data_IF_203475857324
#
_entry.id   IF_203475857324
#
_cell.length_a   1.000
_cell.length_b   1.000
_cell.length_c   1.000
_cell.angle_alpha   90.00
_cell.angle_beta   90.00
_cell.angle_gamma   90.00
#
_symmetry.space_group_name_H-M   'P 1'
#
loop_
_entity.id
_entity.type
_entity.pdbx_description
1 polymer ?
#
# COMPACT_ATOMS: atom_id res chain seq x y z
N UNK A 1 0.26 -8.92 6.44
CA UNK A 1 -0.79 -8.30 6.63
C UNK A 1 -2.05 -8.49 6.00
N UNK A 2 -1.96 -9.36 5.24
CA UNK A 2 -2.83 -10.23 4.24
C UNK A 2 -4.09 -10.70 5.36
N UNK A 3 -3.76 -11.14 6.32
CA UNK A 3 -4.57 -12.33 7.89
C UNK A 3 -5.48 -11.40 8.47
N UNK A 4 -4.79 -10.07 9.23
CA UNK A 4 -6.05 -9.04 9.58
C UNK A 4 -7.42 -8.56 8.93
N UNK A 5 -7.22 -8.22 7.57
CA UNK A 5 -8.52 -8.17 6.56
C UNK A 5 -9.47 -9.16 6.25
N UNK A 6 -8.48 -10.25 5.92
CA UNK A 6 -9.66 -11.60 5.74
C UNK A 6 -10.09 -11.91 6.65
N UNK A 7 -9.70 -11.83 8.28
CA UNK A 7 -10.30 -12.27 9.38
C UNK A 7 -11.29 -11.18 9.55
N UNK A 8 -11.09 -10.22 9.41
CA UNK A 8 -12.02 -8.83 9.84
C UNK A 8 -13.39 -8.97 9.15
N UNK A 9 -12.93 -8.86 7.81
CA UNK A 9 -13.74 -8.96 6.76
C UNK A 9 -15.23 -9.30 6.71
N UNK A 10 -15.11 -10.41 7.48
CA UNK A 10 -16.48 -11.51 7.28
C UNK A 10 -17.27 -10.55 8.88
N UNK A 11 -16.93 -10.08 9.58
CA UNK A 11 -17.64 -9.68 10.65
C UNK A 11 -17.98 -8.41 10.09
N UNK A 12 -17.48 -7.39 9.40
CA UNK A 12 -17.78 -6.03 8.80
C UNK A 12 -19.01 -6.23 7.93
N UNK A 13 -19.31 -7.20 7.29
CA UNK A 13 -20.07 -7.51 6.28
C UNK A 13 -20.71 -8.22 6.92
N UNK A 14 -21.00 -8.92 7.81
CA UNK A 14 -22.65 -9.37 8.81
C UNK A 14 -23.04 -8.33 9.71
N UNK A 15 -22.06 -7.53 10.36
CA UNK A 15 -22.69 -6.63 11.63
C UNK A 15 -22.52 -5.29 10.93
N UNK A 16 -22.38 -4.80 9.43
CA UNK A 16 -22.59 -3.20 9.17
C UNK A 16 -23.77 -3.83 8.28
N UNK A 17 -24.00 -2.10 8.06
CA UNK A 17 -24.68 -2.15 6.70
C UNK A 17 -23.99 -1.80 5.77
N UNK A 18 -24.75 -1.61 4.59
CA UNK A 18 -24.07 -1.69 3.20
C UNK A 18 -23.72 -0.61 2.77
N UNK A 19 -23.93 0.75 3.20
CA UNK A 19 -23.79 2.21 2.96
C UNK A 19 -22.89 2.17 3.87
N UNK A 20 -22.58 2.17 5.29
CA UNK A 20 -21.50 1.90 6.34
C UNK A 20 -20.07 1.19 5.74
N UNK A 21 -20.64 -0.22 5.34
CA UNK A 21 -19.51 -0.78 4.44
C UNK A 21 -18.98 0.54 3.24
N UNK A 22 -19.46 1.14 2.48
CA UNK A 22 -18.53 1.83 1.36
C UNK A 22 -18.14 2.89 2.47
N UNK A 23 -18.72 3.43 3.28
CA UNK A 23 -18.07 4.42 4.13
C UNK A 23 -16.54 4.01 4.66
N UNK A 24 -16.55 3.07 4.99
CA UNK A 24 -15.31 2.08 5.07
C UNK A 24 -14.10 1.77 4.18
N UNK A 25 -14.92 1.62 3.17
CA UNK A 25 -13.72 1.15 1.85
C UNK A 25 -13.80 2.84 1.29
N UNK A 26 -13.48 3.86 1.47
CA UNK A 26 -13.13 5.42 1.40
C UNK A 26 -12.25 5.60 2.54
N UNK A 27 -12.64 5.41 3.78
CA UNK A 27 -11.53 5.43 5.11
C UNK A 27 -10.68 4.75 4.25
N UNK A 28 -10.32 3.52 4.25
CA UNK A 28 -9.25 2.71 3.19
C UNK A 28 -8.62 3.48 2.94
N UNK A 29 -9.13 4.04 1.58
CA UNK A 29 -8.97 4.77 0.12
C UNK A 29 -8.03 6.01 0.67
N UNK A 30 -8.44 6.40 1.39
CA UNK A 30 -8.06 7.91 2.27
C UNK A 30 -6.40 7.65 2.95
N UNK A 31 -6.82 6.42 4.07
CA UNK A 31 -5.65 5.86 4.38
C UNK A 31 -4.65 5.63 2.98
N UNK A 32 -5.08 4.82 2.22
CA UNK A 32 -4.14 4.46 1.40
C UNK A 32 -2.97 6.05 0.81
N UNK A 33 -4.02 6.54 0.19
CA UNK A 33 -3.71 8.39 -0.15
C UNK A 33 -2.72 8.80 0.30
N UNK A 34 -3.14 9.21 1.85
CA UNK A 34 -2.36 9.78 2.82
C UNK A 34 -1.20 8.56 2.87
N UNK A 35 -0.81 7.26 2.90
CA UNK A 35 0.45 6.64 2.93
C UNK A 35 1.62 7.04 1.73
N UNK A 36 0.86 7.28 0.33
CA UNK A 36 1.76 7.81 -0.63
C UNK A 36 2.61 9.42 0.00
N UNK A 37 1.99 9.69 0.93
CA UNK A 37 2.75 11.32 0.73
C UNK A 37 4.05 10.72 1.58
N UNK A 38 4.29 9.39 2.55
CA UNK A 38 5.26 9.19 2.69
C UNK A 38 6.72 9.48 1.24
N UNK A 39 6.29 9.33 -0.37
CA UNK A 39 7.33 9.51 -0.86
C UNK A 39 8.51 8.74 -1.14
N UNK A 40 8.16 7.43 -0.78
CA UNK A 40 9.20 6.39 -0.95
C UNK A 40 10.55 6.56 0.53
N UNK A 41 10.16 8.00 1.10
CA UNK A 41 11.06 7.84 2.24
C UNK A 41 11.76 7.13 3.27
N UNK A 42 10.44 6.05 3.33
CA UNK A 42 10.59 5.17 4.56
C UNK A 42 11.95 4.01 4.19
N UNK A 43 11.60 3.41 3.09
CA UNK A 43 12.27 2.56 2.09
C UNK A 43 13.98 2.83 2.15
N UNK A 44 13.95 3.81 1.39
CA UNK A 44 15.03 4.68 1.25
C UNK A 44 15.92 5.35 2.70
N UNK A 45 15.44 5.46 3.80
CA UNK A 45 15.97 6.00 5.22
C UNK A 45 16.29 4.48 5.65
N UNK A 46 15.27 3.40 5.61
CA UNK A 46 15.48 2.07 6.02
C UNK A 46 17.36 2.03 5.73
N UNK A 47 17.26 1.98 4.47
CA UNK A 47 18.40 1.78 3.72
C UNK A 47 19.36 2.25 4.00
N UNK A 48 19.60 3.72 4.29
CA UNK A 48 20.52 4.22 4.28
C UNK A 48 20.81 4.05 6.22
N UNK A 49 20.03 4.40 6.72
CA UNK A 49 20.52 3.68 8.36
C UNK A 49 20.93 2.41 8.27
N UNK A 50 20.80 1.36 7.24
CA UNK A 50 21.62 0.02 7.10
C UNK A 50 22.85 0.14 6.79
N UNK A 51 23.58 1.69 5.84
CA UNK A 51 24.75 1.71 5.38
C UNK A 51 25.11 2.29 6.66
N UNK A 52 25.09 3.26 7.55
CA UNK A 52 25.33 3.51 8.63
C UNK A 52 25.93 2.31 9.28
N UNK A 53 24.82 1.56 10.35
CA UNK A 53 25.05 0.64 10.97
C UNK A 53 26.24 -0.47 10.16
N UNK A 54 26.13 -0.38 8.78
CA UNK A 54 27.43 -0.68 8.15
C UNK A 54 28.82 0.16 7.96
N UNK A 55 29.15 0.76 8.81
CA UNK A 55 29.71 1.55 9.03
C UNK A 55 29.72 3.21 8.01
N UNK A 56 29.42 3.01 7.38
CA UNK A 56 29.38 4.41 6.59
C UNK A 56 29.26 5.66 7.04
N UNK A 57 30.41 6.84 6.52
CA UNK A 57 30.45 7.59 7.44
C UNK A 57 29.78 9.00 6.85
N UNK A 58 29.22 8.70 5.28
CA UNK A 58 29.16 10.06 4.50
C UNK A 58 27.30 9.51 3.65
N UNK A 59 26.31 9.47 3.52
CA UNK A 59 25.65 9.65 2.32
C UNK A 59 25.34 10.26 1.12
N UNK A 60 26.02 9.38 0.10
CA UNK A 60 25.88 10.04 -1.19
C UNK A 60 24.59 9.72 -1.81
N UNK A 61 24.24 10.74 -2.71
CA UNK A 61 23.33 11.24 -3.91
C UNK A 61 22.68 9.51 -4.71
N UNK A 62 24.32 9.18 -5.00
CA UNK A 62 24.10 7.85 -6.56
C UNK A 62 25.08 7.26 -5.44
N UNK A 63 25.07 5.87 -5.58
CA UNK A 63 26.21 4.83 -5.13
C UNK A 63 25.73 4.66 -3.45
N UNK A 64 26.98 4.39 -3.14
CA UNK A 64 27.62 3.14 -1.91
C UNK A 64 28.88 3.44 -1.58
N UNK A 65 29.17 3.82 -0.68
CA UNK A 65 30.24 4.17 0.02
C UNK A 65 31.00 2.93 0.56
N UNK A 66 32.04 2.33 -0.21
CA UNK A 66 32.59 1.01 -0.11
C UNK A 66 33.48 1.51 1.83
N UNK A 67 32.99 0.05 2.22
CA UNK A 67 33.00 0.21 3.66
C UNK A 67 34.20 -1.25 3.91
N UNK A 68 35.30 -1.55 4.79
CA UNK A 68 36.10 -2.84 5.64
C UNK A 68 35.12 -2.91 6.35
N UNK A 69 34.86 -4.17 5.97
CA UNK A 69 33.27 -4.92 7.12
C UNK A 69 33.68 -4.86 8.33
N UNK A 70 34.67 -3.85 9.23
CA UNK A 70 34.55 -3.52 10.64
C UNK A 70 34.65 -1.98 11.19
N UNK A 71 33.93 -1.23 9.98
CA UNK A 71 33.88 -0.09 10.39
C UNK A 71 33.07 0.34 11.50
N UNK A 72 33.38 1.11 12.57
CA UNK A 72 32.28 1.54 13.49
C UNK A 72 31.15 2.37 13.17
N UNK A 73 29.99 2.09 14.01
CA UNK A 73 29.13 2.89 13.60
C UNK A 73 28.86 3.85 13.80
N UNK A 74 28.81 5.00 12.76
CA UNK A 74 28.78 6.36 13.15
C UNK A 74 27.84 6.82 13.82
N UNK A 75 27.47 7.48 15.28
CA UNK A 75 26.30 7.67 15.96
C UNK A 75 26.10 9.23 15.24
N UNK A 76 27.18 9.82 15.30
CA UNK A 76 26.64 11.27 14.60
C UNK A 76 26.01 11.62 13.47
N UNK A 77 26.07 10.56 12.66
CA UNK A 77 25.60 10.61 11.14
C UNK A 77 24.45 9.92 11.40
N UNK A 78 23.91 8.71 12.26
CA UNK A 78 22.65 8.43 12.96
C UNK A 78 21.47 9.70 13.77
N UNK A 79 22.35 10.23 14.30
CA UNK A 79 21.43 10.82 15.21
C UNK A 79 20.89 12.11 13.78
N UNK A 80 22.12 12.54 13.04
CA UNK A 80 21.86 13.23 11.84
C UNK A 80 20.49 13.33 11.27
N UNK A 81 20.44 11.42 10.81
CA UNK A 81 19.44 11.09 10.04
C UNK A 81 18.03 10.76 10.62
N UNK A 82 18.19 10.90 12.19
CA UNK A 82 17.36 10.48 13.12
C UNK A 82 16.39 12.15 12.74
N UNK A 83 17.08 12.66 12.85
CA UNK A 83 16.36 14.47 12.94
C UNK A 83 15.88 14.19 11.87
N UNK A 84 16.66 14.44 10.87
CA UNK A 84 16.24 14.50 9.40
C UNK A 84 15.06 14.13 8.69
N UNK A 85 14.73 12.47 9.40
CA UNK A 85 13.45 11.92 9.91
C UNK A 85 12.43 12.26 10.76
N UNK A 86 12.51 12.62 12.01
CA UNK A 86 11.85 13.35 12.47
C UNK A 86 11.12 14.56 12.11
N UNK A 87 11.96 15.68 11.68
CA UNK A 87 11.58 16.76 10.71
C UNK A 87 10.48 16.84 9.98
N UNK A 88 11.28 15.83 9.04
CA UNK A 88 10.75 15.03 7.33
C UNK A 88 8.81 14.73 8.00
N UNK A 89 8.54 13.68 8.61
CA UNK A 89 7.64 13.01 8.77
C UNK A 89 6.34 14.31 9.92
N UNK A 90 7.04 15.12 10.54
CA UNK A 90 6.19 16.11 11.50
C UNK A 90 5.88 17.00 10.11
N UNK A 91 6.42 17.36 9.50
CA UNK A 91 6.30 18.52 8.36
C UNK A 91 5.06 17.69 7.06
N UNK A 92 5.55 16.58 7.09
CA UNK A 92 4.06 15.59 5.99
C UNK A 92 2.76 15.50 6.94
N UNK A 93 3.05 15.40 8.25
CA UNK A 93 2.40 15.10 9.11
C UNK A 93 1.56 16.73 9.73
N UNK A 94 1.85 17.58 9.64
CA UNK A 94 1.21 18.69 9.22
C UNK A 94 0.34 18.83 8.16
N UNK A 95 0.90 19.11 7.04
CA UNK A 95 0.16 18.75 5.66
C UNK A 95 -1.25 17.79 5.38
N UNK A 96 -0.15 17.14 5.94
CA UNK A 96 -1.92 15.77 5.86
C UNK A 96 -3.25 16.34 7.04
N UNK A 97 -2.70 16.92 8.04
CA UNK A 97 -3.23 17.48 9.14
C UNK A 97 -4.49 18.60 8.47
N UNK A 98 -4.04 19.71 7.68
CA UNK A 98 -3.88 20.20 7.01
C UNK A 98 -5.18 20.16 6.03
N UNK A 99 -4.88 19.16 5.01
CA UNK A 99 -5.86 18.78 4.26
C UNK A 99 -7.05 17.83 4.45
N UNK A 100 -6.82 16.89 5.50
CA UNK A 100 -7.52 16.08 5.97
C UNK A 100 -8.94 16.73 6.75
N UNK A 101 -8.14 17.98 7.54
CA UNK A 101 -9.24 18.67 8.19
C UNK A 101 -9.95 19.91 7.32
N UNK A 102 -9.63 20.15 6.02
CA UNK A 102 -9.87 21.16 5.27
C UNK A 102 -10.92 20.31 3.83
N UNK A 103 -9.55 19.55 2.66
CA UNK A 103 -10.53 19.43 1.50
C UNK A 103 -11.22 18.19 1.99
N UNK A 104 -10.58 17.15 3.14
CA UNK A 104 -10.82 16.07 3.53
C UNK A 104 -12.22 16.16 4.20
N UNK A 105 -12.57 17.07 5.15
CA UNK A 105 -13.59 17.14 5.55
C UNK A 105 -15.28 18.01 5.20
N UNK A 106 -14.68 18.48 4.01
CA UNK A 106 -15.24 19.30 2.91
C UNK A 106 -16.38 17.74 2.23
N UNK A 107 -15.20 17.30 1.57
CA UNK A 107 -15.51 15.85 1.15
C UNK A 107 -16.30 14.47 1.55
N UNK A 108 -15.77 14.61 3.03
CA UNK A 108 -16.70 13.81 3.59
C UNK A 108 -17.65 14.45 4.27
N UNK A 109 -17.92 15.39 3.95
CA UNK A 109 -19.74 15.98 4.92
C UNK A 109 -20.26 16.02 3.46
N UNK A 110 -20.00 16.18 2.19
CA UNK A 110 -20.48 15.77 1.06
C UNK A 110 -21.53 14.29 0.87
N UNK A 111 -20.16 13.45 1.36
CA UNK A 111 -20.51 11.61 1.30
C UNK A 111 -21.87 11.56 2.23
N UNK A 112 -21.45 12.10 3.42
CA UNK A 112 -21.88 12.03 4.37
C UNK A 112 -23.51 12.48 4.37
N UNK A 113 -24.12 13.44 3.24
CA UNK A 113 -25.09 13.74 3.07
C UNK A 113 -25.88 12.52 2.73
N UNK A 114 -25.32 11.45 1.81
CA UNK A 114 -25.54 10.37 0.85
C UNK A 114 -26.11 9.40 1.78
N UNK A 115 -25.55 9.26 3.36
CA UNK A 115 -25.54 8.17 3.95
C UNK A 115 -26.74 8.34 5.23
N UNK A 116 -27.32 7.11 5.15
CA UNK A 116 -28.75 7.05 6.34
C UNK A 116 -28.48 6.45 7.17
N UNK A 117 -27.56 6.02 7.63
CA UNK A 117 -27.13 5.18 8.59
C UNK A 117 -26.82 6.67 9.81
N UNK A 118 -25.85 6.01 11.27
CA UNK A 118 -25.26 6.74 12.05
C UNK A 118 -24.61 7.46 12.07
N UNK A 119 -24.51 9.18 11.37
CA UNK A 119 -24.21 10.10 11.24
C UNK A 119 -22.95 10.30 12.28
N UNK A 120 -23.54 10.07 13.58
CA UNK A 120 -22.67 10.25 14.82
C UNK A 120 -21.36 9.27 15.00
N UNK A 121 -21.79 8.29 14.71
CA UNK A 121 -20.83 7.33 14.79
C UNK A 121 -19.53 7.64 13.17
N UNK A 122 -20.37 7.94 12.27
CA UNK A 122 -19.36 8.13 11.14
C UNK A 122 -18.46 9.82 11.64
N UNK A 123 -18.57 10.35 11.74
CA UNK A 123 -18.28 12.01 12.24
C UNK A 123 -17.24 11.34 13.29
N UNK A 124 -17.41 10.77 14.30
CA UNK A 124 -16.65 10.37 15.10
C UNK A 124 -15.17 9.34 14.96
N UNK A 125 -15.94 8.50 14.04
CA UNK A 125 -14.59 8.12 12.99
C UNK A 125 -13.82 8.28 12.18
N UNK A 126 -14.29 9.43 11.53
CA UNK A 126 -13.52 10.58 10.78
C UNK A 126 -12.65 10.93 11.37
N UNK A 127 -12.79 11.76 12.80
CA UNK A 127 -12.07 12.50 13.69
C UNK A 127 -10.86 11.66 13.78
N UNK A 128 -11.43 10.45 14.58
CA UNK A 128 -10.42 9.70 14.85
C UNK A 128 -9.68 9.03 13.52
N UNK A 129 -9.96 8.86 11.83
CA UNK A 129 -9.25 8.82 11.19
C UNK A 129 -7.99 9.51 10.69
N UNK A 130 -8.81 10.81 10.85
CA UNK A 130 -7.29 12.04 10.89
C UNK A 130 -6.40 11.98 11.76
N UNK A 131 -6.75 11.31 13.17
CA UNK A 131 -5.81 11.27 14.21
C UNK A 131 -5.04 10.09 13.64
N UNK A 132 -5.38 8.73 13.45
CA UNK A 132 -4.50 7.92 13.49
C UNK A 132 -3.72 7.35 11.91
N UNK A 133 -4.24 9.03 10.63
CA UNK A 133 -3.20 9.18 9.50
C UNK A 133 -2.09 10.32 9.74
N UNK A 134 -2.51 11.14 10.86
CA UNK A 134 -1.48 11.76 10.85
C UNK A 134 -0.21 11.18 11.69
N UNK A 135 -0.66 10.55 12.81
CA UNK A 135 -0.19 9.83 14.02
C UNK A 135 0.84 8.99 12.80
N UNK A 136 0.37 7.58 12.57
CA UNK A 136 0.95 7.36 11.86
C UNK A 136 1.90 7.50 11.04
N UNK A 137 1.83 8.78 10.55
CA UNK A 137 2.47 9.50 9.59
C UNK A 137 3.53 9.53 10.08
N UNK A 138 3.44 10.28 11.05
CA UNK A 138 4.25 11.32 12.24
C UNK A 138 5.44 9.96 12.76
N UNK A 139 5.21 9.10 13.00
CA UNK A 139 5.66 7.63 13.40
C UNK A 139 6.36 6.61 12.67
N UNK A 140 6.31 6.77 11.06
CA UNK A 140 6.97 5.66 9.79
C UNK A 140 8.54 5.80 10.18
N UNK A 141 9.08 6.37 11.09
CA UNK A 141 10.66 6.83 10.74
C UNK A 141 10.91 5.27 12.10
N UNK A 142 10.00 4.86 13.13
CA UNK A 142 10.22 3.56 13.64
C UNK A 142 10.21 2.35 13.22
N UNK A 143 9.64 2.62 11.50
CA UNK A 143 9.74 0.99 11.01
C UNK A 143 11.52 1.31 10.46
N UNK A 144 11.37 2.26 9.83
CA UNK A 144 12.87 2.32 8.81
C UNK A 144 14.21 2.58 9.96
N UNK A 145 14.10 2.65 11.07
CA UNK A 145 15.17 2.71 11.87
C UNK A 145 14.83 0.79 12.54
N UNK A 146 14.07 0.17 12.56
CA UNK A 146 14.08 -1.34 13.17
C UNK A 146 14.36 -2.14 11.85
N UNK A 147 14.45 -1.65 10.48
CA UNK A 147 14.84 -2.32 9.77
C UNK A 147 15.99 -1.97 8.77
N UNK A 148 16.64 -0.59 9.02
CA UNK A 148 17.51 -0.22 9.04
C UNK A 148 18.81 -0.93 9.91
N UNK A 149 18.33 -1.12 11.21
CA UNK A 149 19.33 -1.83 11.91
C UNK A 149 19.64 -3.52 12.09
N UNK A 150 18.33 -4.01 10.97
CA UNK A 150 18.27 -5.44 10.79
C UNK A 150 17.43 -6.42 11.47
N UNK A 151 16.59 -5.30 12.50
CA UNK A 151 15.86 -5.84 13.51
C UNK A 151 14.49 -6.39 12.75
N UNK A 152 14.20 -6.93 11.33
CA UNK A 152 13.80 -7.36 10.61
C UNK A 152 12.64 -8.37 11.53
N UNK A 153 13.23 -9.07 11.78
CA UNK A 153 12.42 -9.91 12.57
C UNK A 153 11.43 -9.50 13.96
N UNK A 154 11.91 -8.83 14.82
CA UNK A 154 10.95 -8.34 15.52
C UNK A 154 9.77 -6.98 15.21
N UNK A 155 10.46 -6.28 14.22
CA UNK A 155 9.42 -5.57 13.21
C UNK A 155 8.37 -6.35 12.61
N UNK A 156 8.79 -7.55 12.09
CA UNK A 156 7.86 -8.13 11.95
C UNK A 156 7.13 -8.75 13.06
N UNK A 157 7.21 -9.35 14.05
CA UNK A 157 6.72 -9.88 15.21
C UNK A 157 5.42 -8.58 15.94
N UNK A 158 6.25 -7.30 16.25
CA UNK A 158 5.39 -6.23 16.56
C UNK A 158 4.30 -5.65 15.94
N UNK A 159 4.32 -6.00 14.44
CA UNK A 159 3.10 -5.67 13.35
C UNK A 159 2.48 -7.19 13.21
N UNK A 160 2.78 -8.50 13.59
CA UNK A 160 1.73 -9.37 13.96
C UNK A 160 0.69 -9.25 15.04
N UNK A 161 1.04 -8.54 16.17
CA UNK A 161 0.82 -8.67 17.75
C UNK A 161 0.03 -7.27 17.64
N UNK A 162 0.35 -6.33 16.52
CA UNK A 162 -0.50 -5.08 16.33
C UNK A 162 -1.80 -5.42 15.86
N UNK A 163 -1.80 -6.05 14.49
CA UNK A 163 -2.70 -6.98 13.40
C UNK A 163 -3.33 -7.75 14.52
N UNK A 164 -2.81 -8.55 15.73
CA UNK A 164 -4.17 -9.33 16.18
C UNK A 164 -4.82 -8.50 17.50
N UNK A 165 -4.40 -7.65 18.41
CA UNK A 165 -4.78 -6.56 18.77
C UNK A 165 -5.68 -5.75 17.97
N UNK A 166 -5.72 -5.27 16.70
CA UNK A 166 -6.75 -4.47 16.06
C UNK A 166 -7.73 -5.08 15.79
N UNK A 167 -7.57 -6.85 15.58
CA UNK A 167 -8.67 -7.97 14.80
C UNK A 167 -9.64 -7.86 15.93
N UNK A 168 -8.86 -8.63 17.05
CA UNK A 168 -9.85 -8.78 18.77
C UNK A 168 -10.65 -7.38 19.16
N UNK A 169 -9.59 -6.13 18.75
CA UNK A 169 -10.63 -5.18 19.66
C UNK A 169 -11.79 -4.71 18.75
N UNK A 170 -11.72 -4.78 17.60
CA UNK A 170 -12.45 -4.59 16.47
C UNK A 170 -13.88 -5.58 16.37
N UNK A 171 -13.61 -6.48 16.31
CA UNK A 171 -14.52 -7.44 16.25
C UNK A 171 -15.00 -7.23 17.44
N UNK A 172 -14.40 -7.36 19.51
CA UNK A 172 -15.02 -7.06 20.17
C UNK A 172 -16.43 -5.41 20.31
N UNK A 173 -15.65 -4.82 20.00
CA UNK A 173 -16.11 -3.54 19.57
C UNK A 173 -17.55 -3.36 18.69
N UNK A 174 -17.38 -4.34 17.49
CA UNK A 174 -18.50 -4.76 16.90
C UNK A 174 -19.85 -5.13 17.24
N UNK A 175 -19.51 -6.20 18.03
CA UNK A 175 -20.51 -7.11 19.05
C UNK A 175 -20.83 -6.46 20.39
N UNK A 176 -20.30 -5.44 20.56
CA UNK A 176 -20.80 -4.00 21.84
C UNK A 176 -21.49 -3.26 20.85
N UNK A 177 -21.69 -3.25 19.23
CA UNK A 177 -22.97 -2.48 18.72
C UNK A 177 -22.13 -1.01 18.40
N UNK A 178 -20.79 -1.19 18.32
CA UNK A 178 -20.31 0.31 17.99
C UNK A 178 -19.65 -0.17 16.18
N UNK A 179 -20.34 0.87 15.42
CA UNK A 179 -19.77 0.80 13.66
C UNK A 179 -18.72 1.21 13.38
N UNK A 180 -18.77 2.32 12.17
CA UNK A 180 -17.26 2.60 11.93
C UNK A 180 -16.22 2.96 13.35
N UNK A 181 -16.75 3.28 14.21
CA UNK A 181 -15.73 3.84 15.57
C UNK A 181 -15.11 2.77 16.44
N UNK A 182 -15.68 1.57 16.00
CA UNK A 182 -14.97 0.01 16.64
C UNK A 182 -13.76 -0.32 15.46
N UNK A 183 -14.11 -0.10 14.42
CA UNK A 183 -13.01 -0.62 13.25
C UNK A 183 -11.51 1.08 13.53
N UNK A 184 -11.76 2.05 13.32
CA UNK A 184 -11.18 3.29 13.30
C UNK A 184 -10.25 3.38 14.78
N UNK A 185 -11.39 3.20 16.03
CA UNK A 185 -10.85 3.27 17.03
C UNK A 185 -9.62 1.89 17.55
N UNK A 186 -10.23 1.16 17.12
CA UNK A 186 -9.17 -0.33 17.10
C UNK A 186 -7.89 0.06 16.76
N UNK A 187 -7.78 0.61 15.52
CA UNK A 187 -6.54 0.70 14.49
C UNK A 187 -5.94 1.37 15.53
N UNK A 188 -6.61 2.49 15.76
CA UNK A 188 -5.60 3.55 16.30
C UNK A 188 -4.56 3.07 18.00
N UNK A 189 -5.57 2.48 18.34
CA UNK A 189 -5.01 1.74 19.76
C UNK A 189 -4.13 0.99 19.38
N UNK A 190 -4.22 0.34 18.34
CA UNK A 190 -3.37 -1.20 18.15
C UNK A 190 -1.90 -0.18 17.12
N UNK A 191 -2.09 0.76 16.63
CA UNK A 191 -0.60 1.50 15.93
C UNK A 191 -0.38 2.26 17.21
N UNK A 192 -0.83 2.76 18.17
CA UNK A 192 0.27 3.11 19.28
C UNK A 192 1.04 2.34 20.07
N UNK A 193 -0.02 1.06 20.45
CA UNK A 193 0.73 -0.27 21.00
C UNK A 193 2.27 -0.20 20.26
N UNK A 194 2.01 -0.45 19.07
CA UNK A 194 2.97 -0.75 17.74
C UNK A 194 4.06 0.07 17.74
N UNK A 195 3.60 1.30 18.34
CA UNK A 195 4.79 2.79 17.84
C UNK A 195 5.46 2.59 19.59
N UNK A 196 4.86 2.18 20.32
CA UNK A 196 5.54 1.90 21.86
C UNK A 196 6.54 0.71 22.13
N UNK A 197 6.15 -0.16 21.37
CA UNK A 197 6.94 -1.64 21.44
C UNK A 197 8.17 -1.28 20.13
N UNK A 198 7.94 -0.18 19.38
CA UNK A 198 9.04 -0.16 18.09
C UNK A 198 9.84 1.13 18.99
N UNK A 199 9.19 1.73 20.05
CA UNK A 199 10.47 2.63 20.79
C UNK A 199 11.19 1.96 21.24
N UNK A 200 10.49 1.07 22.43
CA UNK A 200 11.31 0.27 23.67
C UNK A 200 12.56 -0.76 22.70
N UNK A 201 11.97 -1.22 21.71
CA UNK A 201 12.90 -1.90 21.16
C UNK A 201 14.45 -1.56 20.32
N UNK A 202 13.94 -0.37 19.71
CA UNK A 202 15.27 0.65 19.23
C UNK A 202 16.13 1.22 19.78
N UNK A 203 15.46 2.62 21.05
CA UNK A 203 15.66 2.95 22.04
C UNK A 203 16.07 2.24 23.61
N UNK A 204 17.00 1.36 23.18
CA UNK A 204 18.28 0.82 24.57
C UNK A 204 18.42 1.78 25.49
N UNK A 205 18.40 1.29 26.90
CA UNK A 205 19.59 2.55 27.28
C UNK A 205 21.25 2.87 26.72
N UNK A 206 21.59 2.05 26.15
CA UNK A 206 22.80 1.59 25.49
C UNK A 206 22.90 2.50 24.03
N UNK A 207 21.62 2.46 23.68
CA UNK A 207 21.34 3.34 21.99
C UNK A 207 21.13 4.74 22.80
N UNK A 208 20.11 5.00 23.51
CA UNK A 208 19.84 6.19 24.19
C UNK A 208 21.34 7.57 24.66
N UNK A 209 22.03 6.65 25.32
CA UNK A 209 23.88 6.86 25.71
C UNK A 209 24.48 7.70 24.61
N UNK A 210 24.59 6.35 23.77
CA UNK A 210 25.20 6.64 22.36
C UNK A 210 24.75 8.14 21.71
N UNK A 211 23.50 8.09 21.77
CA UNK A 211 22.84 9.24 20.84
C UNK A 211 22.90 10.15 21.17
N UNK A 212 22.93 10.37 22.81
CA UNK A 212 23.33 11.58 23.92
C UNK A 212 24.37 12.09 23.28
N UNK A 213 25.95 11.41 23.65
CA UNK A 213 26.76 11.75 23.19
C UNK A 213 27.23 11.97 21.89
N UNK A 214 27.00 12.08 20.93
CA UNK A 214 26.92 12.34 19.63
C UNK A 214 26.97 14.13 19.14
N UNK A 215 28.19 13.90 18.52
CA UNK A 215 27.56 15.17 17.90
C UNK A 215 26.25 15.17 16.98
N UNK A 216 25.75 16.71 16.17
CA UNK A 216 24.42 16.28 15.17
C UNK A 216 24.97 16.47 13.91
N UNK A 217 25.02 15.89 12.77
CA UNK A 217 25.15 16.35 11.22
C UNK A 217 23.70 16.98 11.08
N UNK A 218 24.19 17.85 10.18
CA UNK A 218 23.03 18.64 9.52
C UNK A 218 21.61 17.78 8.94
N UNK A 219 20.25 18.14 9.96
CA UNK A 219 19.62 17.43 9.08
C UNK A 219 19.40 17.65 7.32
N UNK A 220 19.63 19.13 7.54
CA UNK A 220 18.94 19.66 6.13
C UNK A 220 20.21 18.49 4.68
N UNK A 221 21.34 18.26 5.24
CA UNK A 221 22.08 17.86 3.96
C UNK A 221 22.13 16.34 3.37
N UNK A 222 21.37 15.87 4.73
CA UNK A 222 20.96 14.77 4.58
C UNK A 222 19.75 14.52 3.71
N UNK A 223 18.64 15.23 4.34
CA UNK A 223 17.79 15.30 3.40
C UNK A 223 17.92 15.53 1.97
N UNK A 224 18.33 16.14 1.93
CA UNK A 224 19.40 16.90 0.37
C UNK A 224 19.60 15.47 -0.41
N UNK A 225 20.63 15.07 0.27
CA UNK A 225 21.21 13.35 -0.16
C UNK A 225 20.48 12.51 -1.29
N UNK A 226 19.34 12.09 0.13
CA UNK A 226 17.98 11.31 0.32
C UNK A 226 16.75 11.43 -0.62
N UNK A 227 16.30 12.79 -0.50
CA UNK A 227 15.46 12.93 -1.33
C UNK A 227 15.24 12.86 -2.95
N UNK A 228 15.97 13.01 -3.86
CA UNK A 228 16.06 12.77 -5.09
C UNK A 228 15.35 11.40 -5.52
N UNK A 229 16.04 9.97 -4.67
CA UNK A 229 15.84 8.93 -5.15
C UNK A 229 14.34 8.55 -3.95
N UNK A 230 14.05 9.64 -2.98
CA UNK A 230 13.04 8.94 -2.22
C UNK A 230 11.71 9.78 -3.41
N UNK A 231 11.46 10.66 -4.23
CA UNK A 231 10.71 11.04 -4.60
C UNK A 231 10.55 10.30 -6.10
N UNK A 232 11.64 9.94 -6.66
CA UNK A 232 11.19 8.91 -7.86
C UNK A 232 10.57 7.63 -7.79
N UNK A 233 10.82 7.25 -6.53
CA UNK A 233 9.97 5.83 -5.68
C UNK A 233 8.45 6.65 -5.37
N UNK A 234 8.51 7.76 -4.81
CA UNK A 234 6.94 8.36 -4.29
C UNK A 234 6.07 8.33 -6.13
N UNK A 235 6.91 8.73 -6.96
CA UNK A 235 6.18 9.49 -7.53
C UNK A 235 5.76 8.27 -8.98
N UNK A 236 6.58 6.91 -8.63
CA UNK A 236 5.95 5.98 -9.31
C UNK A 236 4.70 5.06 -8.31
N UNK A 237 4.49 5.44 -7.05
CA UNK A 237 3.88 4.90 -6.27
C UNK A 237 2.76 5.58 -6.46
N UNK A 238 2.32 6.86 -7.06
CA UNK A 238 1.35 7.27 -7.14
C UNK A 238 0.76 7.28 -8.40
N UNK A 239 0.99 7.09 -9.31
CA UNK A 239 0.89 6.80 -10.41
C UNK A 239 0.25 5.46 -10.43
N UNK A 240 0.58 4.49 -9.70
CA UNK A 240 0.07 3.26 -9.04
C UNK A 240 -1.23 3.63 -8.28
N UNK A 241 -1.24 4.65 -7.22
CA UNK A 241 -2.34 4.78 -6.38
C UNK A 241 -3.58 5.42 -7.59
N UNK A 242 -3.34 6.23 -8.53
CA UNK A 242 -4.40 6.96 -9.30
C UNK A 242 -5.14 5.83 -9.97
N UNK A 243 -4.35 4.57 -10.95
CA UNK A 243 -4.84 3.41 -11.26
C UNK A 243 -5.67 3.00 -10.71
N UNK A 244 -4.78 2.41 -9.36
CA UNK A 244 -5.93 0.94 -8.23
C UNK A 244 -7.02 1.44 -7.60
N UNK A 245 -6.65 2.61 -6.94
CA UNK A 245 -7.26 3.34 -6.01
C UNK A 245 -8.28 4.71 -6.03
N UNK A 246 -8.18 5.40 -7.05
CA UNK A 246 -8.63 6.71 -7.20
C UNK A 246 -10.16 6.80 -7.45
N UNK A 247 -10.81 5.06 -8.04
CA UNK A 247 -11.98 4.33 -8.37
C UNK A 247 -12.99 4.83 -7.41
N UNK A 248 -12.32 4.40 -6.15
CA UNK A 248 -13.46 4.33 -4.88
C UNK A 248 -13.51 5.79 -4.54
N UNK A 249 -12.58 6.99 -4.45
CA UNK A 249 -12.68 8.31 -3.93
C UNK A 249 -13.60 9.25 -5.12
N UNK A 250 -13.42 8.79 -6.59
CA UNK A 250 -13.83 9.64 -7.35
C UNK A 250 -15.68 9.20 -7.65
N UNK A 251 -15.70 7.41 -7.70
CA UNK A 251 -16.86 6.80 -7.58
C UNK A 251 -17.68 7.20 -6.97
N UNK A 252 -17.74 7.11 -5.39
CA UNK A 252 -18.44 7.83 -4.79
C UNK A 252 -18.96 9.22 -4.44
N UNK A 253 -18.15 9.56 -5.41
CA UNK A 253 -18.95 11.44 -5.72
C UNK A 253 -20.11 11.47 -6.27
N UNK A 254 -20.28 10.14 -6.91
CA UNK A 254 -21.38 10.12 -8.53
C UNK A 254 -22.17 9.08 -8.17
N UNK A 255 -21.45 8.10 -7.57
CA UNK A 255 -22.15 6.84 -7.16
C UNK A 255 -23.25 6.49 -5.47
N UNK A 256 -24.07 5.76 -5.37
CA UNK A 256 -24.10 5.55 -4.22
C UNK A 256 -23.63 4.70 -3.66
N UNK A 257 -23.85 4.53 -1.94
CA UNK A 257 -22.67 4.39 -0.87
C UNK A 257 -22.95 2.97 -1.54
N UNK A 258 -23.39 2.57 -1.36
CA UNK A 258 -24.29 0.59 -1.55
C UNK A 258 -23.04 0.20 -3.09
N UNK A 259 -23.06 1.20 -4.09
CA UNK A 259 -22.32 0.77 -5.27
C UNK A 259 -20.87 1.02 -4.71
N UNK A 260 -20.44 1.50 -4.01
CA UNK A 260 -19.40 1.87 -3.41
C UNK A 260 -19.07 0.59 -2.78
N UNK A 261 -20.24 -0.10 -1.81
CA UNK A 261 -19.43 -0.92 -0.73
C UNK A 261 -18.99 -1.92 -1.83
N UNK A 262 -20.26 -2.76 -2.83
CA UNK A 262 -19.79 -3.50 -3.89
C UNK A 262 -18.59 -3.51 -4.09
N UNK A 263 -18.25 -2.23 -5.18
CA UNK A 263 -17.07 -2.15 -5.92
C UNK A 263 -16.21 -2.63 -5.09
N UNK A 264 -15.95 -1.84 -3.68
CA UNK A 264 -14.87 -1.94 -2.65
C UNK A 264 -14.51 -3.39 -1.89
N UNK A 265 -15.70 -4.01 -1.86
CA UNK A 265 -15.08 -5.35 -1.18
C UNK A 265 -14.80 -6.52 -2.45
N UNK A 266 -15.05 -5.77 -3.73
CA UNK A 266 -14.87 -6.40 -4.85
C UNK A 266 -13.54 -6.70 -5.09
N UNK A 267 -12.78 -5.18 -5.31
CA UNK A 267 -11.51 -4.92 -5.06
C UNK A 267 -11.10 -5.43 -4.05
N UNK A 268 -11.40 -5.80 -2.69
CA UNK A 268 -10.48 -6.52 -1.53
C UNK A 268 -10.39 -7.19 -1.70
N UNK A 269 -11.10 -8.40 -2.60
CA UNK A 269 -11.49 -9.70 -2.47
C UNK A 269 -9.97 -10.21 -4.18
N UNK A 270 -10.53 -9.13 -5.04
CA UNK A 270 -9.45 -9.33 -6.19
C UNK A 270 -7.96 -8.64 -5.36
N UNK A 271 -7.48 -8.03 -4.77
CA UNK A 271 -6.44 -7.56 -3.89
C UNK A 271 -5.66 -9.02 -3.00
N UNK A 272 -6.98 -9.78 -2.39
CA UNK A 272 -6.66 -10.67 -2.30
C UNK A 272 -5.80 -11.97 -2.72
N UNK A 273 -6.83 -12.14 -3.80
CA UNK A 273 -6.42 -13.19 -5.10
C UNK A 273 -5.50 -12.71 -5.67
N UNK A 274 -4.93 -11.12 -6.01
CA UNK A 274 -3.68 -11.11 -6.76
C UNK A 274 -2.45 -11.78 -5.83
N UNK A 275 -2.19 -11.11 -4.42
CA UNK A 275 -1.44 -11.19 -3.03
C UNK A 275 -0.87 -12.88 -3.64
N UNK A 276 -2.09 -13.95 -3.50
CA UNK A 276 -1.70 -15.21 -3.62
C UNK A 276 -1.00 -15.66 -4.81
N UNK A 277 -1.76 -15.37 -6.16
CA UNK A 277 -1.23 -15.47 -7.52
C UNK A 277 0.35 -14.94 -6.92
N UNK A 278 0.70 -13.31 -6.69
CA UNK A 278 1.99 -13.44 -6.69
C UNK A 278 3.26 -14.08 -5.97
N UNK A 279 2.81 -15.48 -5.30
CA UNK A 279 3.41 -15.67 -3.93
C UNK A 279 4.64 -16.18 -4.80
N UNK A 280 4.67 -17.49 -5.80
CA UNK A 280 5.67 -17.82 -6.30
C UNK A 280 6.25 -16.94 -7.17
N UNK A 281 6.33 -15.70 -7.43
CA UNK A 281 7.38 -14.57 -7.86
C UNK A 281 8.06 -14.12 -7.22
N UNK A 282 7.16 -13.27 -5.69
CA UNK A 282 7.91 -13.01 -4.67
C UNK A 282 8.71 -13.92 -3.97
N UNK A 283 8.73 -15.12 -4.10
CA UNK A 283 9.57 -15.89 -3.18
C UNK A 283 10.75 -16.73 -4.12
N UNK A 284 10.53 -16.35 -5.84
CA UNK A 284 11.94 -16.48 -6.55
C UNK A 284 12.49 -14.99 -6.95
N UNK A 285 12.37 -14.35 -6.15
CA UNK A 285 12.75 -12.89 -6.58
C UNK A 285 14.57 -12.80 -6.13
N UNK A 286 14.38 -13.26 -5.26
CA UNK A 286 16.52 -13.57 -4.43
C UNK A 286 16.64 -14.76 -6.02
N UNK A 287 16.66 -15.55 -6.40
CA UNK A 287 16.69 -16.13 -7.63
C UNK A 287 16.74 -15.84 -9.03
N UNK A 288 15.85 -14.58 -8.82
CA UNK A 288 16.02 -13.87 -10.33
C UNK A 288 16.92 -12.87 -10.46
N UNK A 289 16.90 -12.64 -9.04
CA UNK A 289 18.50 -11.03 -9.06
C UNK A 289 19.85 -11.95 -9.12
N UNK A 290 20.19 -13.24 -9.11
CA UNK A 290 21.56 -13.84 -8.89
C UNK A 290 21.38 -14.74 -10.34
N UNK A 291 20.47 -14.71 -11.34
CA UNK A 291 20.43 -15.06 -12.32
C UNK A 291 20.40 -14.21 -13.30
N UNK A 292 20.95 -13.36 -12.97
CA UNK A 292 20.61 -11.52 -13.45
C UNK A 292 22.33 -11.88 -13.38
N UNK A 293 22.74 -11.78 -12.13
CA UNK A 293 24.49 -11.17 -11.85
C UNK A 293 25.27 -12.22 -12.23
N UNK A 294 24.85 -13.62 -12.55
CA UNK A 294 25.50 -14.87 -13.14
C UNK A 294 25.07 -14.42 -14.84
N UNK A 295 24.40 -14.27 -15.36
CA UNK A 295 24.00 -14.14 -16.90
C UNK A 295 23.48 -15.40 -17.23
N UNK A 296 22.76 -16.07 -16.23
CA UNK A 296 22.04 -16.83 -16.45
C UNK A 296 20.66 -17.04 -17.25
N UNK A 297 20.66 -16.85 -18.65
CA UNK A 297 19.62 -16.47 -19.40
C UNK A 297 18.70 -17.63 -19.50
N UNK A 298 18.99 -19.47 -19.67
CA UNK A 298 18.39 -20.08 -18.85
C UNK A 298 17.44 -20.22 -18.22
N UNK A 299 17.89 -20.31 -16.85
CA UNK A 299 17.70 -20.09 -15.55
C UNK A 299 16.20 -18.54 -15.13
N UNK A 300 16.99 -17.55 -16.11
CA UNK A 300 16.04 -16.31 -15.76
C UNK A 300 14.50 -16.74 -16.95
N UNK A 301 14.44 -17.51 -18.26
CA UNK A 301 13.79 -18.13 -18.89
C UNK A 301 12.67 -19.02 -17.96
N UNK A 302 13.42 -20.09 -17.66
CA UNK A 302 12.86 -21.62 -16.42
C UNK A 302 11.73 -20.30 -15.56
N UNK A 303 12.57 -19.55 -14.76
CA UNK A 303 12.16 -18.06 -13.64
C UNK A 303 10.92 -17.74 -13.66
N UNK A 304 11.24 -17.29 -14.98
CA UNK A 304 9.78 -16.10 -15.81
C UNK A 304 8.71 -17.03 -16.09
N UNK A 305 9.31 -18.21 -16.74
CA UNK A 305 7.72 -19.16 -17.14
C UNK A 305 7.07 -19.68 -16.16
N UNK A 306 8.00 -20.08 -15.18
CA UNK A 306 7.36 -21.25 -13.52
C UNK A 306 6.14 -19.89 -12.65
N UNK A 307 6.99 -18.66 -12.65
CA UNK A 307 6.33 -17.17 -11.85
C UNK A 307 4.99 -17.02 -12.57
N UNK A 308 5.03 -16.73 -14.16
CA UNK A 308 3.85 -16.54 -15.09
C UNK A 308 2.91 -17.19 -14.70
N UNK A 309 3.39 -18.46 -15.70
CA UNK A 309 2.73 -19.42 -15.21
C UNK A 309 1.47 -19.83 -14.48
N UNK A 310 2.61 -20.27 -12.81
CA UNK A 310 1.61 -20.33 -11.75
C UNK A 310 0.64 -19.05 -11.12
N UNK A 311 1.14 -17.70 -11.86
CA UNK A 311 0.10 -16.81 -10.85
C UNK A 311 -1.03 -16.85 -12.08
N UNK A 312 -0.58 -16.79 -13.70
CA UNK A 312 -1.96 -16.95 -14.41
C UNK A 312 -2.80 -18.25 -14.23
N UNK A 313 -2.31 -19.39 -13.79
CA UNK A 313 -2.74 -20.60 -12.64
C UNK A 313 -3.93 -20.11 -11.80
N UNK A 314 -3.24 -19.62 -10.80
CA UNK A 314 -3.54 -19.11 -9.55
C UNK A 314 -4.74 -18.06 -9.40
N UNK A 315 -4.63 -17.04 -10.27
CA UNK A 315 -5.89 -16.44 -10.90
C UNK A 315 -6.70 -16.45 -11.20
N UNK A 316 -6.61 -17.63 -12.46
CA UNK A 316 -7.91 -18.45 -13.36
C UNK A 316 -8.45 -18.90 -12.16
N UNK A 317 -7.75 -20.15 -11.57
CA UNK A 317 -8.61 -20.97 -10.43
C UNK A 317 -9.17 -20.25 -9.66
N UNK A 318 -8.27 -19.53 -8.65
CA UNK A 318 -9.40 -18.53 -7.92
C UNK A 318 -9.98 -17.78 -8.33
N UNK A 319 -10.12 -17.08 -9.32
CA UNK A 319 -11.19 -16.28 -10.14
C UNK A 319 -12.43 -17.17 -10.36
N UNK A 320 -12.23 -18.22 -11.25
CA UNK A 320 -13.20 -19.27 -11.24
C UNK A 320 -14.24 -20.15 -9.62
N UNK A 321 -13.40 -19.72 -8.65
CA UNK A 321 -13.49 -20.32 -7.79
C UNK A 321 -14.76 -19.28 -7.17
N UNK A 322 -13.76 -18.14 -6.93
CA UNK A 322 -14.86 -16.52 -6.70
C UNK A 322 -16.48 -16.79 -7.44
N UNK A 323 -16.00 -16.73 -8.66
CA UNK A 323 -17.72 -16.51 -9.51
C UNK A 323 -18.66 -17.71 -8.83
N UNK A 324 -17.90 -18.68 -8.66
CA UNK A 324 -19.55 -19.82 -8.55
C UNK A 324 -19.15 -19.86 -6.67
N UNK A 325 -18.60 -19.76 -6.18
CA UNK A 325 -18.64 -19.71 -4.88
C UNK A 325 -18.68 -18.32 -3.97
N UNK A 326 -18.20 -17.48 -4.37
CA UNK A 326 -18.40 -16.01 -4.01
C UNK A 326 -19.70 -15.38 -3.01
N UNK A 327 -20.73 -15.98 -3.93
CA UNK A 327 -22.09 -15.39 -3.44
C UNK A 327 -22.26 -16.27 -2.28
N UNK A 328 -22.67 -17.49 -2.65
CA UNK A 328 -22.70 -18.54 -1.40
C UNK A 328 -21.41 -18.31 0.06
N UNK A 329 -20.24 -18.05 0.21
CA UNK A 329 -19.58 -17.63 0.47
C UNK A 329 -19.90 -16.21 1.49
N UNK A 330 -20.65 -15.45 1.03
CA UNK A 330 -21.64 -14.41 1.38
C UNK A 330 -22.47 -14.79 2.25
N UNK A 331 -23.46 -15.16 1.40
CA UNK A 331 -24.80 -16.18 1.98
C UNK A 331 -24.50 -16.67 3.34
N UNK A 332 -23.23 -17.43 3.66
CA UNK A 332 -22.76 -18.55 5.01
C UNK A 332 -22.58 -17.23 5.69
N UNK A 333 -22.08 -16.54 5.50
CA UNK A 333 -21.54 -15.14 7.02
C UNK A 333 -22.70 -14.66 6.71
N UNK A 334 -23.81 -14.92 6.64
CA UNK A 334 -25.09 -13.55 6.35
C UNK A 334 -24.36 -12.35 5.85
N UNK A 335 -24.11 -11.47 5.12
CA UNK A 335 -23.73 -10.25 4.40
C UNK A 335 -24.47 -9.54 4.28
N UNK A 336 -24.05 -8.14 4.65
CA UNK A 336 -25.38 -7.52 4.25
C UNK A 336 -24.90 -6.51 2.58
N UNK A 337 -23.93 -7.22 2.58
CA UNK A 337 -23.27 -6.55 1.15
C UNK A 337 -22.93 -7.40 0.13
N UNK A 338 -23.35 -7.49 -1.36
CA UNK A 338 -22.92 -8.08 -2.58
C UNK A 338 -22.24 -8.26 -2.95
N UNK A 339 -21.58 -8.72 -3.90
CA UNK A 339 -19.73 -8.46 -4.47
C UNK A 339 -21.11 -8.02 -6.07
N UNK A 340 -20.05 -7.36 -7.03
CA UNK A 340 -20.63 -6.92 -8.38
C UNK A 340 -21.61 -8.03 -9.34
N UNK A 341 -22.03 -7.92 -10.35
CA UNK A 341 -22.69 -9.01 -10.85
C UNK A 341 -21.60 -9.34 -11.37
N UNK A 342 -22.37 -10.95 -11.98
CA UNK A 342 -21.07 -11.76 -12.55
C UNK A 342 -20.67 -11.00 -13.80
N UNK A 343 -21.24 -10.51 -14.65
CA UNK A 343 -20.89 -9.89 -15.93
C UNK A 343 -19.25 -9.06 -15.74
N UNK A 344 -19.82 -8.20 -14.63
CA UNK A 344 -19.00 -7.10 -13.95
C UNK A 344 -17.80 -7.69 -13.31
N UNK A 345 -17.79 -9.08 -13.41
CA UNK A 345 -16.99 -8.99 -11.83
C UNK A 345 -15.97 -9.88 -13.09
N UNK A 346 -16.27 -10.72 -13.63
CA UNK A 346 -15.66 -11.31 -14.96
C UNK A 346 -14.83 -10.45 -15.88
N UNK A 347 -15.11 -9.55 -15.84
CA UNK A 347 -14.54 -8.40 -16.96
C UNK A 347 -13.59 -7.83 -15.68
N UNK A 348 -13.65 -7.49 -14.60
CA UNK A 348 -12.97 -7.18 -13.51
C UNK A 348 -11.62 -8.38 -13.52
N UNK A 349 -12.32 -9.35 -13.70
CA UNK A 349 -11.31 -10.55 -13.29
C UNK A 349 -10.20 -10.38 -14.74
N UNK A 350 -10.62 -10.60 -15.70
CA UNK A 350 -9.81 -10.15 -16.78
C UNK A 350 -8.78 -8.70 -16.80
N UNK A 351 -9.00 -8.06 -16.31
CA UNK A 351 -8.65 -6.57 -15.99
C UNK A 351 -7.56 -7.06 -15.51
N UNK A 352 -7.83 -7.79 -13.98
CA UNK A 352 -6.47 -7.87 -12.79
C UNK A 352 -5.58 -8.76 -13.43
N UNK A 353 -5.70 -9.63 -14.14
CA UNK A 353 -5.49 -10.73 -14.71
C UNK A 353 -4.50 -10.22 -15.46
N UNK A 354 -4.52 -8.72 -16.80
CA UNK A 354 -3.68 -8.44 -17.46
C UNK A 354 -2.89 -7.48 -16.54
N UNK A 355 -3.42 -6.73 -15.47
CA UNK A 355 -2.72 -5.88 -14.32
C UNK A 355 -1.54 -6.17 -14.22
N UNK A 356 -2.03 -7.82 -13.34
CA UNK A 356 -0.84 -8.43 -12.46
C UNK A 356 0.26 -9.14 -13.27
N UNK A 357 -0.05 -9.23 -14.75
CA UNK A 357 0.87 -10.07 -15.43
C UNK A 357 2.08 -8.88 -15.75
N UNK A 358 1.37 -7.82 -16.12
CA UNK A 358 2.20 -6.53 -16.97
C UNK A 358 3.27 -6.15 -15.14
N UNK A 359 2.38 -6.45 -13.99
CA UNK A 359 2.66 -5.60 -12.81
C UNK A 359 4.24 -7.00 -12.50
N UNK A 360 4.17 -7.91 -12.18
CA UNK A 360 5.15 -8.93 -12.54
C UNK A 360 6.22 -8.66 -13.51
N UNK A 361 6.04 -8.29 -14.43
CA UNK A 361 7.15 -8.11 -15.77
C UNK A 361 7.49 -7.19 -15.49
N UNK A 362 7.02 -5.56 -15.06
CA UNK A 362 7.67 -4.59 -14.38
C UNK A 362 8.50 -4.76 -13.57
N UNK A 363 8.22 -5.98 -12.16
CA UNK A 363 8.99 -6.48 -11.14
C UNK A 363 10.29 -7.20 -11.93
N UNK A 364 10.40 -7.97 -12.87
CA UNK A 364 11.30 -8.65 -13.32
C UNK A 364 12.43 -7.54 -14.41
N UNK A 365 11.46 -6.82 -14.79
CA UNK A 365 12.93 -5.68 -15.01
C UNK A 365 13.33 -5.11 -13.87
N UNK A 366 13.01 -4.28 -12.80
CA UNK A 366 13.06 -4.06 -11.46
C UNK A 366 14.54 -4.87 -10.67
N UNK A 367 14.41 -6.22 -11.22
CA UNK A 367 15.02 -7.18 -10.75
C UNK A 367 16.83 -6.95 -11.29
N UNK A 368 16.88 -5.96 -12.65
CA UNK A 368 17.78 -5.55 -13.47
C UNK A 368 18.11 -3.76 -12.69
N UNK A 369 18.02 -3.51 -11.39
CA UNK A 369 18.12 -2.05 -11.25
C UNK A 369 17.14 -0.86 -12.30
N UNK A 370 16.58 -1.35 -13.10
CA UNK A 370 15.99 -0.59 -14.17
C UNK A 370 14.58 -0.14 -13.60
N UNK A 371 13.97 0.86 -13.64
CA UNK A 371 12.91 1.40 -13.26
C UNK A 371 12.24 2.36 -14.96
N UNK A 372 12.10 2.42 -16.21
CA UNK A 372 11.49 2.62 -17.21
C UNK A 372 9.87 3.00 -17.09
N UNK A 373 9.28 2.76 -16.25
CA UNK A 373 7.69 2.67 -16.36
C UNK A 373 7.34 3.95 -15.18
N UNK A 374 8.05 4.61 -14.92
CA UNK A 374 8.25 5.96 -13.96
C UNK A 374 6.82 6.58 -14.80
N UNK A 375 7.56 7.20 -16.07
CA UNK A 375 7.11 8.05 -16.79
C UNK A 375 5.24 7.57 -16.88
N UNK A 376 5.40 6.41 -17.83
CA UNK A 376 4.30 5.52 -18.01
C UNK A 376 3.22 5.39 -17.31
N UNK A 377 3.70 4.77 -15.80
CA UNK A 377 3.11 4.98 -14.76
C UNK A 377 2.14 6.23 -14.44
N UNK A 378 2.55 7.31 -14.25
CA UNK A 378 1.95 8.44 -14.41
C UNK A 378 0.88 8.95 -14.78
N UNK A 379 1.40 8.51 -16.86
CA UNK A 379 0.37 9.09 -17.57
C UNK A 379 -0.83 8.55 -17.42
N UNK A 380 -0.63 6.67 -17.39
CA UNK A 380 -1.55 5.81 -16.97
C UNK A 380 -2.74 6.47 -15.84
N UNK A 381 -2.15 6.61 -14.62
CA UNK A 381 -2.89 7.48 -13.52
C UNK A 381 -3.81 8.55 -14.07
N UNK A 382 -3.22 9.25 -14.73
CA UNK A 382 -3.70 10.34 -15.34
C UNK A 382 -4.52 10.32 -16.02
N UNK A 383 -4.29 9.68 -17.28
CA UNK A 383 -5.68 9.03 -18.16
C UNK A 383 -6.47 7.89 -17.10
N UNK A 384 -6.22 7.69 -16.18
CA UNK A 384 -7.28 6.82 -15.59
C UNK A 384 -8.46 7.84 -14.54
N UNK A 385 -7.93 8.68 -14.41
CA UNK A 385 -8.65 9.83 -13.47
C UNK A 385 -9.72 10.71 -14.76
N UNK A 386 -9.00 11.33 -15.82
CA UNK A 386 -9.82 11.57 -16.90
C UNK A 386 -11.01 10.57 -17.12
N UNK A 387 -10.70 9.56 -17.61
CA UNK A 387 -11.88 8.28 -18.11
C UNK A 387 -12.81 8.44 -17.25
N UNK A 388 -12.59 8.26 -15.76
CA UNK A 388 -12.99 7.60 -14.27
C UNK A 388 -14.15 9.03 -14.80
N UNK A 389 -13.74 10.26 -14.88
CA UNK A 389 -14.37 11.07 -15.07
C UNK A 389 -15.95 11.67 -16.44
N UNK A 390 -15.11 11.21 -17.38
CA UNK A 390 -15.70 11.00 -18.44
C UNK A 390 -16.46 10.20 -18.23
N UNK A 391 -16.43 8.36 -17.23
CA UNK A 391 -17.77 7.48 -17.63
C UNK A 391 -18.45 8.29 -16.38
N UNK A 392 -17.99 8.58 -15.75
CA UNK A 392 -19.13 9.13 -14.29
C UNK A 392 -19.96 10.12 -14.52
N UNK A 393 -19.62 10.95 -15.23
CA UNK A 393 -20.28 12.17 -15.39
C UNK A 393 -21.31 12.18 -17.08
N UNK A 394 -20.42 13.04 -17.73
CA UNK A 394 -20.96 12.75 -19.42
C UNK A 394 -21.89 11.79 -19.63
N UNK A 395 -20.91 10.16 -19.05
CA UNK A 395 -21.58 9.30 -20.00
C UNK A 395 -22.22 8.64 -19.05
N UNK A 396 -22.53 8.79 -17.81
CA UNK A 396 -23.03 7.87 -16.66
C UNK A 396 -23.13 6.86 -16.72
N UNK A 397 -21.91 5.89 -16.68
CA UNK A 397 -21.69 5.13 -16.89
C UNK A 397 -22.08 3.27 -15.75
N UNK A 398 -22.34 4.44 -14.41
CA UNK A 398 -22.02 3.92 -13.32
C UNK A 398 -21.07 3.23 -12.57
N UNK A 399 -21.41 1.73 -11.86
CA UNK A 399 -20.37 0.95 -11.91
C UNK A 399 -19.12 0.72 -12.97
N UNK A 400 -19.64 0.40 -14.12
CA UNK A 400 -19.12 0.00 -15.51
C UNK A 400 -18.10 0.95 -15.63
N UNK A 401 -18.39 2.58 -15.52
CA UNK A 401 -16.94 3.69 -15.29
C UNK A 401 -15.65 3.06 -14.67
N UNK A 402 -15.72 2.43 -12.93
CA UNK A 402 -15.14 1.97 -12.23
C UNK A 402 -14.52 1.32 -12.81
N UNK A 403 -14.58 0.63 -13.54
CA UNK A 403 -13.79 -1.02 -13.96
C UNK A 403 -13.50 -0.86 -15.24
N UNK A 404 -13.82 -0.15 -16.40
CA UNK A 404 -13.12 0.03 -17.82
C UNK A 404 -12.56 1.23 -17.86
N UNK A 405 -12.61 2.02 -16.77
CA UNK A 405 -11.28 3.37 -16.80
C UNK A 405 -9.52 2.85 -16.59
N UNK A 406 -9.66 2.34 -15.30
CA UNK A 406 -8.46 1.95 -15.37
C UNK A 406 -7.59 0.78 -16.71
N UNK A 407 -8.37 -0.16 -16.60
CA UNK A 407 -8.57 -1.49 -17.87
C UNK A 407 -8.56 -0.70 -18.99
N UNK A 408 -8.98 0.23 -19.40
CA UNK A 408 -8.58 0.92 -21.20
C UNK A 408 -7.53 1.87 -20.70
N UNK A 409 -6.85 2.36 -19.61
CA UNK A 409 -5.95 2.91 -19.56
C UNK A 409 -4.54 2.73 -19.10
N UNK A 410 -4.74 1.15 -18.23
CA UNK A 410 -3.70 0.02 -19.18
C UNK A 410 -2.91 -0.40 -19.65
N UNK A 411 -4.69 -0.66 -20.92
CA UNK A 411 -4.53 -1.87 -22.01
C UNK A 411 -3.56 -0.89 -22.59
N UNK A 412 -3.73 0.61 -23.16
CA UNK A 412 -3.58 1.33 -23.66
C UNK A 412 -1.94 1.39 -24.03
N UNK A 413 -1.10 0.93 -22.77
CA UNK A 413 0.10 0.90 -23.24
C UNK A 413 0.99 -0.18 -21.78
N UNK A 414 0.73 0.06 -20.79
CA UNK A 414 0.93 -0.76 -19.42
C UNK A 414 1.19 -2.46 -19.83
N UNK A 415 0.17 -2.93 -20.32
CA UNK A 415 -0.52 -4.68 -20.26
C UNK A 415 0.54 -5.13 -21.02
N UNK A 416 0.63 -4.63 -22.40
CA UNK A 416 1.06 -5.47 -23.30
C UNK A 416 2.87 -5.23 -23.40
N UNK A 417 3.20 -3.65 -23.35
CA UNK A 417 4.43 -3.11 -23.73
C UNK A 417 5.77 -3.60 -22.50
N UNK A 418 5.41 -3.91 -21.11
CA UNK A 418 6.13 -4.56 -20.26
C UNK A 418 6.38 -6.20 -20.38
N UNK A 419 5.86 -6.95 -20.47
CA UNK A 419 5.55 -8.48 -20.85
C UNK A 419 6.14 -8.59 -22.49
N UNK A 420 6.00 -7.49 -23.27
CA UNK A 420 6.79 -7.82 -24.98
C UNK A 420 8.20 -7.32 -24.38
N UNK A 421 8.82 -6.44 -23.64
CA UNK A 421 10.19 -5.97 -23.45
C UNK A 421 10.42 -7.31 -22.64
N UNK A 422 9.86 -7.89 -21.26
CA UNK A 422 10.53 -9.16 -21.37
C UNK A 422 10.85 -10.38 -21.99
N UNK A 423 9.99 -10.59 -22.73
CA UNK A 423 9.79 -11.41 -24.14
C UNK A 423 11.23 -11.58 -24.98
N UNK A 424 11.04 -10.26 -25.74
CA UNK A 424 12.17 -9.45 -26.02
C UNK A 424 13.55 -9.72 -25.62
N UNK A 425 13.90 -9.95 -24.93
CA UNK A 425 14.95 -9.50 -23.72
C UNK A 425 15.13 -11.21 -23.00
N UNK A 426 14.34 -11.95 -23.06
CA UNK A 426 14.34 -13.49 -23.41
C UNK A 426 14.60 -13.89 -23.82
N UNK A 427 14.04 -13.97 -25.17
CA UNK A 427 13.82 -14.92 -26.42
C UNK A 427 14.00 -13.99 -27.95
N UNK A 428 14.53 -12.63 -28.06
CA UNK A 428 14.46 -12.23 -28.43
C UNK A 428 16.24 -12.32 -29.23
N UNK A 429 16.69 -12.79 -30.28
CA UNK A 429 18.08 -12.74 -30.56
C UNK A 429 18.70 -11.41 -31.12
#
# INVERSE_FOLDING_TARGET
MIGAGVILLPFILNKMPQETVGIWNIFQTITALVLLLDFGFRPTFARNISYIFSGVKTLQRDGVQHTTGNAAVDYSLLKGTLLAMRRFYRWMAFIVFGLLVTAGTAYFYYILQKYSGDRQDAMMAWVLLIAINCYNLYTFYYDALLMGKGYVRQNQQINILGQAIYVGLAIGLIYAGFGLTAIVGSQLISTIIRRVLSYRVFFTQEMKSRLSAAAVQDPKDILRAISPNAIKIGLTQAGGFLVNKSAILIGSAFLTLEEVACYGITLQVMDILARCAMVFYQSYLPKLAQCRTENDLAGLRRYYLLCTGSMIAVFIAGGVAWVFLGNWALDLIHSQTHFLPTAMLCVMLFIGLLEHNHAQSAGFIMADNRIPFFIPSLASGAATVVLLWLFLSPLQMGVWGLILAPGIAQLAYQNWKWPSVVIKELWGK
#
